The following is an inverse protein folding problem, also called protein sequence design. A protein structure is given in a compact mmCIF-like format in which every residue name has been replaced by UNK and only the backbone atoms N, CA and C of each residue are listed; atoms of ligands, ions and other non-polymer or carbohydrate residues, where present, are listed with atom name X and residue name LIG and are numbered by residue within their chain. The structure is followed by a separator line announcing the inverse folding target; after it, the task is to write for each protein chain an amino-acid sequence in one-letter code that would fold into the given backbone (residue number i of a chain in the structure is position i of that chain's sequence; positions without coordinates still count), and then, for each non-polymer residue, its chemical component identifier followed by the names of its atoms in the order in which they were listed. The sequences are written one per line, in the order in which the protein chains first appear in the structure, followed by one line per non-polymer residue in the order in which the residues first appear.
data_IF_852932013997
#
_entry.id   IF_852932013997
#
_cell.length_a   1.000
_cell.length_b   1.000
_cell.length_c   1.000
_cell.angle_alpha   90.00
_cell.angle_beta   90.00
_cell.angle_gamma   90.00
#
_symmetry.space_group_name_H-M   'P 1'
#
loop_
_entity.id
_entity.type
_entity.pdbx_description
1 polymer ?
#
# COMPACT_ATOMS: atom_id res chain seq x y z
N UNK A 1 -16.33 8.38 -17.84
CA UNK A 1 -15.86 7.69 -17.05
C UNK A 1 -16.57 6.33 -16.62
N UNK A 2 -15.76 5.27 -16.98
CA UNK A 2 -16.34 4.26 -16.73
C UNK A 2 -16.21 3.54 -15.33
N UNK A 3 -16.09 4.03 -14.40
CA UNK A 3 -16.20 3.19 -12.83
C UNK A 3 -14.73 1.63 -12.89
N UNK A 4 -15.51 1.04 -12.20
CA UNK A 4 -14.95 0.32 -11.47
C UNK A 4 -14.01 -1.06 -12.59
N UNK A 5 -15.24 -1.26 -13.46
CA UNK A 5 -14.79 -2.26 -14.31
C UNK A 5 -13.62 -1.76 -15.47
N UNK A 6 -13.91 0.02 -16.44
CA UNK A 6 -12.84 0.76 -17.02
C UNK A 6 -11.21 0.68 -16.31
N UNK A 7 -11.36 0.55 -14.86
CA UNK A 7 -9.90 0.63 -14.10
C UNK A 7 -9.86 -0.87 -14.50
N UNK A 8 -10.09 -1.81 -14.02
CA UNK A 8 -9.69 -3.36 -14.08
C UNK A 8 -9.47 -3.23 -15.62
N UNK A 9 -10.01 -2.93 -16.46
CA UNK A 9 -9.52 -2.97 -17.95
C UNK A 9 -7.90 -2.63 -18.33
N UNK A 10 -7.99 -1.05 -17.76
CA UNK A 10 -7.20 -0.39 -18.47
C UNK A 10 -5.84 -0.60 -17.41
N UNK A 11 -5.93 -1.29 -16.02
CA UNK A 11 -4.96 -1.74 -15.70
C UNK A 11 -4.05 -3.28 -16.10
N UNK A 12 -5.38 -4.02 -16.85
CA UNK A 12 -5.07 -5.29 -17.47
C UNK A 12 -3.92 -4.91 -18.48
N UNK A 13 -4.67 -3.99 -19.63
CA UNK A 13 -3.41 -3.62 -20.85
C UNK A 13 -2.15 -3.14 -20.46
N UNK A 14 -2.33 -2.51 -19.25
CA UNK A 14 -1.09 -1.17 -18.82
C UNK A 14 -0.19 -2.64 -18.02
N UNK A 15 -0.94 -3.57 -17.52
CA UNK A 15 -0.06 -4.87 -17.03
C UNK A 15 0.62 -5.69 -18.42
N UNK A 16 -0.29 -5.87 -19.05
CA UNK A 16 0.29 -6.68 -20.22
C UNK A 16 1.68 -6.24 -21.22
N UNK A 17 1.52 -4.60 -21.23
CA UNK A 17 2.66 -3.77 -21.87
C UNK A 17 3.82 -3.62 -21.09
N UNK A 18 3.53 -3.36 -19.54
CA UNK A 18 4.59 -3.42 -18.52
C UNK A 18 4.97 -4.78 -18.32
N UNK A 19 4.60 -5.93 -18.80
CA UNK A 19 5.45 -7.06 -18.58
C UNK A 19 6.18 -7.60 -19.78
N UNK A 20 5.56 -6.78 -21.18
CA UNK A 20 6.44 -6.93 -22.86
C UNK A 20 7.87 -5.93 -22.28
N UNK A 21 7.67 -4.69 -22.56
CA UNK A 21 8.37 -4.24 -22.02
C UNK A 21 9.55 -3.92 -20.94
N UNK A 22 9.12 -4.14 -19.68
CA UNK A 22 9.79 -4.47 -18.72
C UNK A 22 10.80 -5.73 -19.01
N UNK A 23 10.02 -6.63 -19.35
CA UNK A 23 11.01 -8.10 -20.15
C UNK A 23 12.10 -7.73 -20.34
N UNK A 24 11.79 -6.34 -21.82
CA UNK A 24 12.70 -6.32 -22.37
C UNK A 24 13.89 -4.98 -21.72
N UNK A 25 13.55 -4.51 -20.76
CA UNK A 25 14.25 -3.72 -19.86
C UNK A 25 15.04 -4.31 -19.15
N UNK A 26 14.69 -5.49 -18.19
CA UNK A 26 15.47 -6.82 -17.46
C UNK A 26 16.30 -7.16 -18.39
N UNK A 27 16.17 -7.55 -19.58
CA UNK A 27 16.96 -8.40 -20.62
C UNK A 27 18.17 -7.63 -21.04
N UNK A 28 17.47 -6.09 -21.22
CA UNK A 28 19.22 -5.09 -21.64
C UNK A 28 19.58 -5.17 -20.17
N UNK A 29 19.33 -4.95 -19.40
CA UNK A 29 19.71 -4.70 -17.83
C UNK A 29 21.45 -5.75 -17.52
N UNK A 30 20.14 -7.07 -17.25
CA UNK A 30 21.32 -8.27 -17.10
C UNK A 30 22.38 -8.83 -17.75
N UNK A 31 21.94 -8.14 -19.46
CA UNK A 31 23.58 -8.25 -20.13
C UNK A 31 24.85 -7.35 -19.97
N UNK A 32 24.39 -6.37 -18.99
CA UNK A 32 25.54 -5.96 -18.87
C UNK A 32 26.43 -6.42 -17.68
N UNK A 33 25.75 -7.82 -17.57
CA UNK A 33 26.44 -8.27 -16.12
C UNK A 33 26.10 -10.44 -17.02
N UNK A 34 26.47 -10.10 -17.93
CA UNK A 34 26.61 -11.59 -18.79
C UNK A 34 25.08 -12.91 -18.26
N UNK A 35 24.90 -11.70 -18.07
CA UNK A 35 23.58 -12.60 -17.11
C UNK A 35 23.68 -13.66 -15.89
N UNK A 36 24.94 -13.09 -15.31
CA UNK A 36 25.53 -14.22 -14.48
C UNK A 36 25.96 -12.86 -13.00
N UNK A 37 25.12 -13.92 -12.09
CA UNK A 37 25.26 -12.98 -10.69
C UNK A 37 26.80 -13.32 -9.79
N UNK A 38 28.15 -14.04 -10.22
CA UNK A 38 29.02 -14.23 -10.03
C UNK A 38 29.61 -13.09 -10.50
N UNK A 39 29.54 -12.38 -12.07
CA UNK A 39 30.07 -11.43 -12.33
C UNK A 39 29.40 -9.82 -11.78
N UNK A 40 28.52 -10.21 -10.83
CA UNK A 40 27.52 -9.27 -10.46
C UNK A 40 28.74 -8.81 -9.18
N UNK A 41 28.59 -10.29 -8.94
CA UNK A 41 29.81 -10.15 -7.36
C UNK A 41 30.35 -10.08 -7.44
N UNK A 42 31.45 -9.79 -8.44
CA UNK A 42 32.51 -9.48 -8.68
C UNK A 42 32.51 -8.01 -8.86
N UNK A 43 31.76 -7.34 -9.59
CA UNK A 43 31.98 -5.82 -9.98
C UNK A 43 31.33 -5.43 -8.86
N UNK A 44 30.52 -5.74 -8.14
CA UNK A 44 30.09 -5.24 -6.56
C UNK A 44 31.15 -5.05 -5.76
N UNK A 45 32.21 -5.96 -5.57
CA UNK A 45 33.53 -6.45 -5.04
C UNK A 45 34.54 -5.33 -5.34
N UNK A 46 34.73 -5.03 -7.00
CA UNK A 46 35.95 -3.81 -7.41
C UNK A 46 35.08 -2.51 -7.06
N UNK A 47 33.68 -2.44 -7.02
CA UNK A 47 33.67 -0.94 -6.48
C UNK A 47 33.52 -1.07 -4.89
N UNK A 48 33.95 -1.96 -4.17
CA UNK A 48 34.08 -1.87 -2.51
C UNK A 48 32.52 -1.84 -1.91
N UNK A 49 31.34 -2.94 -2.72
CA UNK A 49 30.03 -2.89 -1.80
C UNK A 49 29.66 -4.46 -1.97
N UNK A 50 30.83 -5.21 -1.85
CA UNK A 50 30.49 -6.51 -1.83
C UNK A 50 29.61 -7.17 -0.96
N UNK A 51 29.39 -6.31 -0.14
CA UNK A 51 28.12 -6.16 1.22
C UNK A 51 27.06 -5.95 0.73
N UNK A 52 26.46 -5.05 -0.44
CA UNK A 52 25.06 -5.31 -1.12
C UNK A 52 24.09 -6.47 -1.38
N UNK A 53 25.27 -7.42 -1.76
CA UNK A 53 24.90 -8.64 -2.60
C UNK A 53 24.39 -9.79 -1.28
N UNK A 54 24.94 -9.22 -0.09
CA UNK A 54 24.89 -10.19 1.30
C UNK A 54 23.97 -9.33 1.92
N UNK A 55 23.34 -9.99 3.29
CA UNK A 55 22.56 -9.15 3.93
C UNK A 55 23.35 -8.72 5.34
N UNK A 56 24.91 -9.07 5.16
CA UNK A 56 25.41 -8.74 6.42
C UNK A 56 26.37 -7.56 7.21
N UNK A 57 25.66 -6.95 5.55
CA UNK A 57 26.48 -5.23 5.75
C UNK A 57 25.17 -4.28 6.07
N UNK A 58 24.04 -5.00 6.05
CA UNK A 58 22.29 -4.16 6.33
C UNK A 58 22.38 -4.20 7.93
N UNK A 59 21.85 -3.20 8.43
CA UNK A 59 21.39 -2.94 10.11
C UNK A 59 20.05 -3.52 10.46
N UNK A 60 20.26 -5.16 10.65
CA UNK A 60 19.35 -5.54 10.68
C UNK A 60 17.96 -4.95 11.27
N UNK A 61 17.79 -3.81 12.37
CA UNK A 61 16.53 -3.68 12.91
C UNK A 61 16.31 -2.72 12.02
N UNK A 62 17.03 -1.65 11.02
CA UNK A 62 16.56 -0.89 9.69
C UNK A 62 15.47 -1.65 8.46
N UNK A 63 16.50 -3.47 8.11
CA UNK A 63 15.74 -3.95 7.72
C UNK A 63 14.48 -4.80 7.82
N UNK A 64 14.49 -5.29 9.16
CA UNK A 64 13.19 -5.99 9.77
C UNK A 64 11.87 -4.36 9.80
N UNK A 65 12.51 -3.20 10.01
CA UNK A 65 11.38 -2.25 10.17
C UNK A 65 11.12 -1.89 8.69
N UNK A 66 11.42 -1.88 7.36
CA UNK A 66 11.33 -1.75 6.12
C UNK A 66 10.34 -2.70 5.62
N UNK A 67 10.91 -4.14 5.98
CA UNK A 67 9.91 -4.69 5.56
C UNK A 67 8.53 -4.89 6.62
N UNK A 68 8.64 -4.94 7.68
CA UNK A 68 7.25 -4.64 8.58
C UNK A 68 6.53 -3.44 7.79
N UNK A 69 7.20 -2.21 7.45
CA UNK A 69 6.15 -1.32 7.03
C UNK A 69 5.62 -1.63 5.79
N UNK A 70 6.47 -1.93 5.05
CA UNK A 70 5.67 -2.55 3.62
C UNK A 70 4.57 -3.65 3.91
N UNK A 71 5.19 -4.70 4.87
CA UNK A 71 3.65 -5.48 4.81
C UNK A 71 2.73 -4.81 5.49
N UNK A 72 2.68 -4.01 6.20
CA UNK A 72 1.20 -3.66 7.02
C UNK A 72 0.91 -2.59 6.62
N UNK A 73 1.66 -1.50 5.50
CA UNK A 73 1.13 -0.59 4.51
C UNK A 73 0.23 -1.47 3.65
N UNK A 74 0.83 -2.54 2.67
CA UNK A 74 0.26 -3.38 2.24
C UNK A 74 -1.65 -3.68 2.33
N UNK A 75 -1.62 -4.42 3.96
CA UNK A 75 -2.60 -4.83 4.44
C UNK A 75 -3.40 -3.65 4.49
N UNK A 76 -3.38 -2.43 4.74
CA UNK A 76 -4.45 -1.40 5.16
C UNK A 76 -4.60 -0.66 3.53
N UNK A 77 -3.41 -1.14 2.71
CA UNK A 77 -4.23 -0.10 1.50
C UNK A 77 -5.46 -0.14 0.63
N UNK A 78 -6.16 0.51 1.01
CA UNK A 78 -7.60 0.24 -0.26
C UNK A 78 -7.61 -0.19 -1.64
N UNK A 79 -6.89 0.30 -2.27
CA UNK A 79 -6.39 -0.28 -3.35
C UNK A 79 -6.27 -1.64 -3.87
N UNK A 80 -6.05 -2.01 -2.75
CA UNK A 80 -5.51 -4.17 -2.79
C UNK A 80 -6.94 -4.72 -2.76
N UNK A 81 -7.82 -4.48 -2.09
CA UNK A 81 -9.00 -4.67 -1.22
C UNK A 81 -10.32 -4.64 -1.96
N UNK A 82 -10.54 -3.34 -2.88
CA UNK A 82 -11.19 -2.75 -3.48
C UNK A 82 -11.83 -4.00 -4.91
N UNK A 83 -10.63 -4.23 -5.70
CA UNK A 83 -10.78 -5.19 -6.58
C UNK A 83 -11.01 -6.87 -5.99
N UNK A 84 -10.94 -7.30 -4.54
CA UNK A 84 -11.34 -7.77 -3.68
C UNK A 84 -12.75 -8.53 -3.65
N UNK A 85 -12.95 -7.02 -3.14
CA UNK A 85 -14.68 -6.78 -3.21
C UNK A 85 -15.35 -7.23 -4.22
N UNK A 86 -15.11 -6.41 -5.42
CA UNK A 86 -15.41 -6.74 -7.03
C UNK A 86 -15.35 -8.06 -7.58
N UNK A 87 -14.65 -9.55 -7.07
CA UNK A 87 -14.31 -10.33 -7.61
C UNK A 87 -15.63 -11.46 -7.30
N UNK A 88 -15.97 -12.09 -8.13
CA UNK A 88 -17.07 -12.94 -8.84
C UNK A 88 -17.56 -13.94 -7.59
N UNK A 89 -15.97 -14.74 -6.69
CA UNK A 89 -15.95 -15.20 -5.22
C UNK A 89 -14.72 -14.91 -4.52
N UNK A 90 -15.38 -14.73 -3.23
CA UNK A 90 -13.66 -15.45 -2.29
C UNK A 90 -12.58 -15.97 -2.53
N UNK A 91 -12.75 -17.36 -3.22
CA UNK A 91 -11.53 -18.56 -4.07
C UNK A 91 -10.91 -17.17 -5.19
N UNK A 92 -11.49 -16.67 -6.23
CA UNK A 92 -11.40 -15.68 -7.22
C UNK A 92 -10.24 -14.42 -6.86
N UNK A 93 -10.98 -14.23 -5.53
CA UNK A 93 -9.71 -13.07 -4.79
C UNK A 93 -8.91 -13.49 -4.25
N UNK A 94 -8.82 -14.53 -3.60
CA UNK A 94 -7.67 -15.36 -2.90
C UNK A 94 -6.53 -15.57 -3.94
N UNK A 95 -7.22 -16.45 -5.34
CA UNK A 95 -6.21 -16.75 -6.36
C UNK A 95 -5.38 -15.85 -7.10
N UNK A 96 -6.34 -14.64 -7.33
CA UNK A 96 -5.68 -13.32 -7.93
C UNK A 96 -4.76 -12.40 -7.03
N UNK A 97 -4.91 -12.13 -5.50
CA UNK A 97 -3.79 -12.17 -4.23
C UNK A 97 -2.49 -12.71 -4.38
N UNK A 98 -2.66 -14.11 -4.41
CA UNK A 98 -1.51 -14.74 -4.16
C UNK A 98 -0.53 -14.80 -5.78
N UNK A 99 -1.40 -14.86 -7.08
CA UNK A 99 -0.72 -14.84 -8.23
C UNK A 99 -0.18 -13.25 -8.59
N UNK A 100 -0.81 -12.31 -8.19
CA UNK A 100 -0.04 -10.77 -7.83
C UNK A 100 0.67 -10.75 -7.14
N UNK A 101 0.63 -11.39 -5.92
CA UNK A 101 2.07 -11.04 -4.93
C UNK A 101 3.08 -11.90 -5.51
N UNK A 102 2.85 -12.84 -6.14
CA UNK A 102 3.86 -14.00 -7.06
C UNK A 102 4.59 -13.01 -8.01
N UNK A 103 3.68 -12.45 -8.55
CA UNK A 103 4.58 -11.77 -9.74
C UNK A 103 5.44 -10.36 -9.33
N UNK A 104 4.40 -9.81 -8.43
CA UNK A 104 5.18 -8.56 -7.77
C UNK A 104 6.39 -8.94 -7.09
N UNK A 105 6.55 -10.48 -6.24
CA UNK A 105 8.13 -10.82 -5.81
C UNK A 105 9.50 -10.49 -6.70
N UNK A 106 8.95 -11.13 -7.91
CA UNK A 106 9.62 -11.53 -9.12
C UNK A 106 10.24 -10.09 -10.05
N UNK A 107 9.33 -8.97 -9.83
CA UNK A 107 9.37 -7.82 -10.31
C UNK A 107 10.35 -7.18 -9.22
N UNK A 108 10.01 -6.99 -8.00
CA UNK A 108 10.62 -6.34 -7.06
C UNK A 108 12.52 -6.61 -7.16
N UNK A 109 12.52 -8.51 -7.16
CA UNK A 109 14.01 -9.14 -7.20
C UNK A 109 14.69 -8.28 -8.47
N UNK A 110 13.89 -8.24 -9.70
CA UNK A 110 14.51 -8.32 -10.76
C UNK A 110 14.97 -6.50 -10.95
N UNK A 111 14.57 -5.97 -10.15
CA UNK A 111 14.25 -4.35 -10.09
C UNK A 111 15.27 -4.15 -8.82
N UNK A 112 15.96 -4.56 -7.98
CA UNK A 112 16.73 -4.44 -7.10
C UNK A 112 17.63 -4.79 -7.63
N UNK A 113 18.00 -5.82 -8.32
CA UNK A 113 19.29 -6.27 -9.39
C UNK A 113 19.69 -5.52 -10.24
N UNK A 114 18.86 -4.81 -11.30
CA UNK A 114 18.81 -3.62 -11.56
C UNK A 114 19.77 -2.17 -11.11
N UNK A 115 19.30 -2.29 -9.61
CA UNK A 115 19.70 -0.90 -9.07
C UNK A 115 21.49 -1.55 -8.79
N UNK A 116 21.73 -2.37 -8.59
CA UNK A 116 23.06 -3.18 -8.20
C UNK A 116 23.66 -2.61 -9.04
N UNK A 117 22.99 -3.41 -10.50
CA UNK A 117 23.86 -3.24 -11.51
C UNK A 117 24.18 -1.92 -12.30
N UNK A 118 23.00 -0.76 -11.57
CA UNK A 118 23.69 0.65 -12.30
C UNK A 118 24.79 1.10 -11.48
N UNK A 119 24.33 0.93 -9.89
CA UNK A 119 25.40 1.32 -9.08
C UNK A 119 26.83 0.61 -9.16
N UNK A 120 27.30 -0.66 -10.08
CA UNK A 120 28.61 -0.94 -10.35
C UNK A 120 28.97 -0.18 -11.78
N UNK A 121 27.91 0.06 -12.64
CA UNK A 121 28.39 1.32 -13.81
C UNK A 121 28.82 2.93 -13.32
N UNK A 122 28.02 3.26 -12.61
CA UNK A 122 28.06 4.80 -11.93
C UNK A 122 27.82 4.37 -10.57
N UNK A 123 29.00 4.76 -9.68
CA UNK A 123 28.95 5.02 -7.79
C UNK A 123 28.03 6.15 -7.64
N UNK A 124 28.51 7.53 -8.66
CA UNK A 124 28.47 8.52 -8.43
C UNK A 124 26.74 9.70 -8.43
N UNK A 125 25.79 8.62 -8.51
CA UNK A 125 24.55 8.66 -8.77
C UNK A 125 23.66 8.87 -7.73
N UNK A 126 22.70 10.08 -7.48
CA UNK A 126 21.68 9.84 -6.32
C UNK A 126 20.72 9.06 -6.86
N UNK A 127 20.22 7.81 -5.72
CA UNK A 127 18.87 6.85 -6.17
C UNK A 127 17.83 6.98 -7.11
N UNK A 128 17.70 8.14 -7.10
CA UNK A 128 16.79 8.70 -7.80
C UNK A 128 16.50 9.06 -9.74
N UNK A 129 18.29 9.42 -9.68
CA UNK A 129 18.44 9.63 -10.88
C UNK A 129 19.28 8.63 -11.42
N UNK A 130 19.74 7.34 -10.66
CA UNK A 130 20.04 6.00 -11.13
C UNK A 130 19.19 5.24 -12.08
N UNK A 131 17.88 5.22 -12.18
CA UNK A 131 17.05 4.52 -13.29
C UNK A 131 17.18 5.42 -14.19
N UNK A 132 16.91 6.44 -14.66
CA UNK A 132 17.12 7.47 -15.94
C UNK A 132 18.09 8.03 -16.79
N UNK A 133 19.28 7.78 -15.58
CA UNK A 133 20.86 7.64 -16.15
C UNK A 133 20.80 6.34 -16.86
N UNK A 134 20.42 5.53 -16.20
CA UNK A 134 20.48 3.81 -17.02
C UNK A 134 19.88 3.89 -18.26
N UNK A 135 18.48 4.39 -18.52
CA UNK A 135 17.42 4.33 -19.77
C UNK A 135 18.34 5.63 -20.74
N UNK A 136 18.99 6.55 -20.22
CA UNK A 136 19.53 7.32 -21.37
C UNK A 136 20.96 7.17 -21.65
N UNK A 137 21.44 6.27 -21.05
CA UNK A 137 22.86 5.96 -21.52
C UNK A 137 23.20 4.72 -21.72
N UNK A 138 22.47 3.72 -21.28
CA UNK A 138 22.54 2.27 -21.63
C UNK A 138 21.72 1.94 -22.54
N UNK A 139 20.96 2.15 -22.84
CA UNK A 139 19.22 1.98 -23.19
C UNK A 139 19.46 2.69 -25.28
N UNK A 140 19.14 1.59 -26.08
CA UNK A 140 18.84 2.31 -27.36
C UNK A 140 17.54 3.59 -26.70
N UNK A 141 18.03 4.63 -27.81
CA UNK A 141 16.71 6.17 -27.49
C UNK A 141 15.11 5.54 -28.00
N UNK A 142 14.81 4.51 -28.76
CA UNK A 142 13.67 4.34 -29.52
C UNK A 142 12.71 3.38 -27.92
N UNK A 143 13.48 2.36 -27.55
CA UNK A 143 13.61 1.71 -26.35
C UNK A 143 13.56 2.43 -24.72
N UNK A 144 13.89 3.25 -24.80
CA UNK A 144 14.37 4.22 -23.72
C UNK A 144 12.54 5.37 -23.67
N UNK A 145 12.37 5.40 -24.86
CA UNK A 145 11.18 5.77 -25.32
C UNK A 145 9.74 4.98 -24.53
N UNK A 146 9.62 4.47 -24.96
CA UNK A 146 8.87 3.24 -24.62
C UNK A 146 9.00 3.10 -23.41
N UNK A 147 9.80 3.22 -22.43
CA UNK A 147 10.12 2.75 -21.19
C UNK A 147 9.40 3.67 -20.26
N UNK A 148 9.68 4.94 -20.64
CA UNK A 148 9.58 6.26 -20.16
C UNK A 148 7.88 6.18 -19.75
N UNK A 149 7.32 6.42 -21.57
CA UNK A 149 5.72 5.88 -21.98
C UNK A 149 5.20 4.90 -20.75
N UNK A 150 5.69 3.72 -20.89
CA UNK A 150 5.35 2.91 -19.44
C UNK A 150 5.58 3.26 -18.10
N UNK A 151 6.08 3.69 -17.54
CA UNK A 151 6.36 3.88 -16.19
C UNK A 151 5.83 5.08 -15.84
N UNK A 152 5.25 6.55 -17.11
CA UNK A 152 4.10 7.38 -17.08
C UNK A 152 2.99 6.53 -17.05
N UNK A 153 2.72 5.28 -17.31
CA UNK A 153 1.54 5.15 -17.39
C UNK A 153 1.32 3.94 -16.40
N UNK A 154 2.12 3.19 -15.95
CA UNK A 154 2.00 2.76 -14.51
C UNK A 154 1.69 3.78 -13.76
N UNK A 155 2.21 4.59 -13.52
CA UNK A 155 2.25 5.72 -12.43
C UNK A 155 0.70 6.29 -12.61
N UNK A 156 0.47 6.62 -14.06
CA UNK A 156 -1.41 6.98 -13.93
C UNK A 156 -2.06 6.10 -13.27
N UNK A 157 -2.20 5.19 -13.54
CA UNK A 157 -2.97 3.93 -13.33
C UNK A 157 -2.66 3.51 -11.57
N UNK A 158 -1.77 3.54 -11.21
CA UNK A 158 -1.49 3.57 -9.88
C UNK A 158 -2.17 5.06 -8.84
N UNK A 159 -2.11 6.17 -9.66
CA UNK A 159 -2.43 7.71 -8.83
C UNK A 159 -4.33 7.53 -9.10
N UNK A 160 -4.95 6.87 -10.50
CA UNK A 160 -6.27 6.94 -10.43
C UNK A 160 -6.93 5.98 -9.92
N UNK A 161 -6.55 5.23 -9.28
CA UNK A 161 -6.78 3.63 -8.56
C UNK A 161 -6.70 4.42 -6.69
N UNK A 162 -5.70 5.38 -6.39
CA UNK A 162 -5.61 5.51 -5.20
C UNK A 162 -6.61 7.02 -5.35
N UNK A 163 -6.53 7.70 -6.03
CA UNK A 163 -7.52 9.00 -6.30
C UNK A 163 -8.89 8.16 -6.13
N UNK A 164 -9.68 7.45 -6.62
CA UNK A 164 -10.48 6.65 -6.52
C UNK A 164 -11.09 6.49 -4.89
N UNK A 165 -10.03 5.60 -4.50
CA UNK A 165 -10.63 4.82 -3.06
C UNK A 165 -10.75 5.91 -2.45
N UNK A 166 -9.90 6.92 -2.60
CA UNK A 166 -9.63 7.95 -1.71
C UNK A 166 -10.88 8.78 -1.63
N UNK A 167 -11.44 9.51 -2.77
CA UNK A 167 -12.67 9.65 -2.94
C UNK A 167 -13.88 8.98 -2.19
N UNK A 168 -13.94 7.85 -2.48
CA UNK A 168 -15.32 6.95 -2.27
C UNK A 168 -14.97 7.08 -0.94
N UNK A 169 -13.50 6.70 -0.23
CA UNK A 169 -13.67 6.70 1.31
C UNK A 169 -14.53 8.04 1.89
N UNK A 170 -13.67 9.29 1.26
CA UNK A 170 -14.43 10.30 1.72
C UNK A 170 -15.98 10.68 1.75
N UNK A 171 -16.52 10.11 0.68
CA UNK A 171 -17.89 10.11 -0.02
C UNK A 171 -18.71 9.19 1.15
N UNK A 172 -18.68 8.20 1.52
CA UNK A 172 -18.45 7.01 2.22
C UNK A 172 -18.79 7.16 3.58
N UNK A 173 -17.64 7.34 3.74
CA UNK A 173 -17.24 7.46 5.16
C UNK A 173 -17.55 8.60 6.24
N UNK A 174 -17.01 9.95 5.63
CA UNK A 174 -16.87 11.24 6.35
C UNK A 174 -18.22 12.28 5.56
N UNK A 175 -19.01 11.92 4.68
CA UNK A 175 -19.82 13.21 4.29
C UNK A 175 -21.12 12.03 4.13
N UNK A 176 -21.28 11.06 3.67
CA UNK A 176 -22.76 10.04 3.96
C UNK A 176 -23.03 10.29 5.37
N UNK A 177 -22.48 9.83 5.95
CA UNK A 177 -23.15 9.87 8.22
C UNK A 177 -23.32 10.99 8.46
N UNK A 178 -22.73 12.07 7.76
CA UNK A 178 -23.65 13.39 8.89
C UNK A 178 -24.37 14.14 7.74
N UNK A 179 -25.04 13.51 6.21
CA UNK A 179 -26.09 13.98 5.83
C UNK A 179 -27.12 13.73 6.46
N UNK A 180 -28.28 14.51 6.70
CA UNK A 180 -29.99 14.00 7.21
C UNK A 180 -30.66 13.58 6.03
N UNK A 181 -30.37 13.40 5.18
CA UNK A 181 -31.41 12.74 3.89
C UNK A 181 -29.92 11.96 2.89
N UNK A 182 -30.32 11.13 2.24
CA UNK A 182 -30.10 9.82 1.21
C UNK A 182 -29.32 11.00 0.32
N UNK A 183 -28.32 10.82 -0.19
CA UNK A 183 -27.89 11.63 -1.54
C UNK A 183 -28.29 10.47 -2.35
N UNK A 184 -29.30 11.41 -3.78
CA UNK A 184 -29.25 10.92 -4.69
C UNK A 184 -27.51 10.03 -5.71
N UNK A 185 -27.68 9.04 -6.65
CA UNK A 185 -26.28 8.53 -7.55
C UNK A 185 -26.13 9.84 -8.27
N UNK A 186 -26.70 10.25 -8.97
CA UNK A 186 -26.03 11.73 -9.35
C UNK A 186 -25.18 12.34 -8.54
N UNK A 187 -25.59 12.95 -7.27
CA UNK A 187 -24.98 13.68 -6.25
C UNK A 187 -23.30 13.23 -6.00
N UNK A 188 -23.87 11.90 -5.68
CA UNK A 188 -22.79 10.91 -4.95
C UNK A 188 -21.60 11.08 -6.09
N UNK A 189 -22.19 11.48 -7.54
CA UNK A 189 -21.12 10.81 -8.79
C UNK A 189 -20.09 12.09 -8.96
N UNK A 190 -21.16 13.70 -8.85
CA UNK A 190 -20.73 14.60 -9.04
C UNK A 190 -19.44 14.88 -7.36
N UNK A 191 -20.06 14.46 -6.76
CA UNK A 191 -19.02 14.95 -5.26
C UNK A 191 -18.13 14.11 -5.65
N UNK A 192 -17.77 12.96 -5.59
CA UNK A 192 -16.81 11.65 -5.90
C UNK A 192 -15.86 12.53 -7.40
N UNK A 193 -16.31 13.11 -8.14
CA UNK A 193 -15.20 13.61 -9.03
C UNK A 193 -14.91 14.65 -8.28
N UNK A 194 -15.35 15.93 -7.81
CA UNK A 194 -15.35 16.80 -7.28
C UNK A 194 -14.08 16.62 -6.04
N UNK A 195 -14.25 15.98 -5.56
CA UNK A 195 -13.05 15.27 -4.81
C UNK A 195 -11.67 15.06 -5.27
N UNK A 196 -12.40 14.02 -6.41
CA UNK A 196 -10.87 13.29 -7.41
C UNK A 196 -9.97 14.78 -7.74
N UNK A 197 -10.24 15.66 -8.22
CA UNK A 197 -10.20 16.65 -8.59
C UNK A 197 -9.59 17.35 -7.95
N UNK A 198 -9.40 17.58 -6.20
CA UNK A 198 -9.25 18.16 -4.99
C UNK A 198 -8.18 17.73 -4.87
N UNK A 199 -8.38 16.35 -4.57
CA UNK A 199 -7.66 15.41 -3.61
C UNK A 199 -6.11 15.42 -4.84
N UNK A 200 -6.85 15.48 -6.03
CA UNK A 200 -5.37 15.30 -7.13
C UNK A 200 -4.56 16.65 -7.01
N UNK A 201 -5.30 17.71 -7.05
CA UNK A 201 -4.61 19.23 -7.05
C UNK A 201 -3.71 19.23 -5.79
N UNK A 202 -4.17 18.80 -4.31
CA UNK A 202 -3.46 19.00 -3.55
C UNK A 202 -2.40 17.61 -3.09
N UNK A 203 -2.35 16.32 -3.58
CA UNK A 203 -1.05 15.77 -4.18
C UNK A 203 -0.79 15.84 -4.75
N UNK A 204 -0.44 16.62 -6.03
CA UNK A 204 0.23 17.23 -7.31
C UNK A 204 1.25 18.42 -6.51
N UNK A 205 0.44 19.43 -6.01
CA UNK A 205 0.77 20.50 -5.14
C UNK A 205 2.24 19.72 -3.88
N UNK A 206 1.98 18.92 -3.31
CA UNK A 206 2.46 17.91 -1.82
C UNK A 206 3.72 17.49 -2.61
N UNK A 207 3.47 16.51 -3.89
CA UNK A 207 4.35 16.05 -4.39
C UNK A 207 5.69 17.14 -5.25
N UNK A 208 5.49 18.38 -5.28
CA UNK A 208 6.74 19.30 -6.00
C UNK A 208 7.58 19.30 -4.29
N UNK A 209 7.32 19.53 -3.06
CA UNK A 209 7.80 19.67 -2.13
C UNK A 209 8.11 18.29 -1.78
N UNK A 210 8.01 17.14 -2.29
CA UNK A 210 8.41 16.18 -1.42
C UNK A 210 9.91 15.83 -1.75
N UNK A 211 10.32 15.32 -0.95
CA UNK A 211 12.25 14.83 -1.01
C UNK A 211 12.27 14.02 -2.35
N UNK A 212 11.69 12.85 -1.83
CA UNK A 212 12.00 11.38 -2.28
C UNK A 212 10.82 10.60 -2.29
N UNK A 213 10.29 9.70 -3.11
CA UNK A 213 9.10 9.12 -3.40
C UNK A 213 8.54 8.00 -2.74
N UNK A 214 10.36 7.29 -2.12
CA UNK A 214 9.60 6.25 -1.58
C UNK A 214 10.35 7.05 0.46
N UNK A 215 10.44 7.93 0.37
CA UNK A 215 10.13 8.74 1.70
C UNK A 215 8.30 9.22 2.20
N UNK A 216 7.61 9.53 1.09
CA UNK A 216 6.42 9.38 0.94
C UNK A 216 5.73 7.91 0.69
N UNK A 217 6.00 7.39 0.19
CA UNK A 217 5.32 5.63 0.64
C UNK A 217 5.60 5.35 1.78
N UNK A 218 7.07 5.27 2.21
CA UNK A 218 7.59 5.16 3.67
C UNK A 218 6.64 5.62 5.22
N UNK A 219 6.28 6.99 4.44
CA UNK A 219 5.65 7.67 5.83
C UNK A 219 3.90 7.61 5.51
N UNK A 220 3.18 7.53 4.02
CA UNK A 220 1.88 6.65 4.15
C UNK A 220 1.88 5.45 4.89
N UNK A 221 2.76 4.51 4.42
CA UNK A 221 2.20 3.15 5.06
C UNK A 221 2.35 2.98 6.31
N UNK A 222 3.90 3.65 7.19
CA UNK A 222 3.58 3.47 8.45
C UNK A 222 2.66 3.98 9.28
N UNK A 223 2.17 5.48 8.34
CA UNK A 223 0.90 5.84 9.22
C UNK A 223 -0.27 5.57 9.70
N UNK A 224 -0.58 4.56 8.01
CA UNK A 224 -1.56 3.96 8.08
C UNK A 224 -1.71 2.55 8.73
N UNK A 225 -0.55 1.75 8.65
CA UNK A 225 0.22 0.59 8.87
C UNK A 225 0.01 0.61 10.44
N UNK A 226 0.48 1.23 10.82
CA UNK A 226 1.26 1.69 12.56
C UNK A 226 -0.42 2.03 13.15
N UNK A 227 -1.39 2.35 12.79
CA UNK A 227 -2.73 2.92 12.91
C UNK A 227 -3.76 1.48 13.21
N UNK A 228 -3.72 1.24 12.20
CA UNK A 228 -5.14 0.16 11.64
C UNK A 228 -4.57 -0.98 11.41
N UNK A 229 -3.44 -1.89 11.38
CA UNK A 229 -2.94 -2.79 11.43
C UNK A 229 -3.81 -4.03 12.85
N UNK A 230 -2.57 -3.12 14.22
CA UNK A 230 -3.34 -3.74 15.29
C UNK A 230 -4.31 -3.83 15.64
N UNK A 231 -5.63 -2.36 14.92
CA UNK A 231 -6.73 -2.79 15.32
C UNK A 231 -7.77 -4.05 14.08
N UNK A 232 -6.92 -3.90 13.48
CA UNK A 232 -7.53 -5.32 12.53
C UNK A 232 -7.38 -6.61 12.93
N UNK A 233 -6.05 -6.88 13.67
CA UNK A 233 -5.99 -7.64 14.26
C UNK A 233 -5.85 -8.46 15.65
N UNK A 234 -5.75 -7.36 16.48
CA UNK A 234 -6.92 -7.61 17.36
C UNK A 234 -8.63 -7.36 17.52
N UNK A 235 -8.57 -7.19 16.48
CA UNK A 235 -10.33 -7.17 15.95
C UNK A 235 -10.63 -8.84 15.47
N UNK A 236 -9.90 -9.16 14.82
CA UNK A 236 -10.25 -10.73 14.38
C UNK A 236 -10.01 -11.56 15.17
N UNK A 237 -9.07 -11.27 16.26
CA UNK A 237 -8.11 -12.07 17.41
C UNK A 237 -8.88 -12.48 18.74
N UNK A 238 -9.58 -10.70 19.20
CA UNK A 238 -9.94 -10.80 20.01
C UNK A 238 -11.33 -10.70 20.48
N UNK A 239 -11.85 -11.68 20.16
CA UNK A 239 -13.62 -12.19 19.86
C UNK A 239 -14.45 -12.07 22.12
N UNK A 240 -15.65 -11.89 21.70
CA UNK A 240 -16.50 -12.29 22.81
C UNK A 240 -16.79 -13.57 22.43
N UNK A 241 -16.37 -14.91 23.61
CA UNK A 241 -17.26 -15.83 24.10
C UNK A 241 -18.44 -16.01 24.08
N UNK A 242 -19.48 -15.92 23.25
CA UNK A 242 -20.67 -15.91 23.12
C UNK A 242 -20.80 -17.76 22.73
N UNK A 243 -21.53 -17.97 24.43
CA UNK A 243 -21.81 -19.35 24.15
C UNK A 243 -22.94 -20.09 23.12
N UNK A 244 -23.50 -18.89 22.85
CA UNK A 244 -24.31 -19.60 21.55
C UNK A 244 -24.05 -19.08 20.17
N UNK A 245 -24.42 -19.94 19.24
CA UNK A 245 -24.53 -19.93 17.71
C UNK A 245 -22.98 -19.99 17.35
N UNK A 246 -23.27 -21.55 15.81
CA UNK A 246 -22.19 -22.06 15.35
C UNK A 246 -22.13 -21.01 13.72
N UNK A 247 -22.35 -19.81 13.92
CA UNK A 247 -22.10 -19.09 12.94
C UNK A 247 -20.59 -17.90 13.09
N UNK A 248 -20.19 -18.02 12.51
CA UNK A 248 -18.45 -17.38 12.21
C UNK A 248 -19.02 -15.77 12.14
N UNK A 249 -20.07 -15.37 11.50
CA UNK A 249 -20.95 -14.04 11.54
C UNK A 249 -20.82 -13.21 12.54
N UNK A 250 -21.24 -13.78 13.80
CA UNK A 250 -21.82 -12.45 14.95
C UNK A 250 -21.23 -12.56 16.44
N UNK A 251 -20.19 -13.17 16.49
CA UNK A 251 -18.52 -12.99 17.51
C UNK A 251 -18.22 -11.18 17.41
N UNK A 252 -18.68 -10.55 18.39
CA UNK A 252 -18.52 -9.56 18.64
C UNK A 252 -17.01 -9.16 19.23
N UNK A 253 -16.44 -8.16 18.47
CA UNK A 253 -14.97 -8.10 18.76
C UNK A 253 -15.49 -7.25 19.90
N UNK A 254 -14.26 -7.86 21.35
CA UNK A 254 -14.18 -7.27 22.62
C UNK A 254 -13.69 -5.33 22.66
N UNK A 255 -13.12 -4.90 21.38
CA UNK A 255 -12.61 -3.57 20.79
C UNK A 255 -13.35 -2.45 21.09
N UNK A 256 -13.55 -1.51 22.23
CA UNK A 256 -14.61 -0.50 22.10
C UNK A 256 -14.07 0.52 20.78
N UNK A 257 -15.23 1.54 21.04
CA UNK A 257 -15.18 2.33 19.65
C UNK A 257 -13.86 3.57 20.35
N UNK A 258 -13.67 3.83 21.83
CA UNK A 258 -12.45 4.39 22.56
C UNK A 258 -11.43 3.78 22.24
N UNK A 259 -11.51 2.51 22.16
CA UNK A 259 -9.83 1.78 22.28
C UNK A 259 -9.45 2.03 20.64
N UNK A 260 -10.71 1.68 19.89
CA UNK A 260 -10.09 1.53 18.37
C UNK A 260 -9.50 3.08 18.23
N UNK A 261 -10.34 3.93 18.32
CA UNK A 261 -9.94 5.63 18.22
C UNK A 261 -8.77 5.56 18.93
N UNK A 262 -8.41 5.65 20.04
CA UNK A 262 -7.15 6.15 20.70
C UNK A 262 -5.59 5.39 19.76
N UNK A 263 -5.79 4.21 19.91
CA UNK A 263 -5.45 2.99 19.29
C UNK A 263 -4.63 3.40 17.88
N UNK A 264 -5.52 3.62 16.68
CA UNK A 264 -5.32 4.29 15.53
C UNK A 264 -4.42 5.76 15.43
N UNK A 265 -5.24 6.71 16.47
CA UNK A 265 -4.20 7.94 16.37
C UNK A 265 -3.07 7.73 17.29
N UNK A 266 -2.93 7.41 17.56
CA UNK A 266 -1.76 6.65 18.71
C UNK A 266 -0.50 6.17 17.58
N UNK A 267 -1.10 5.27 17.18
CA UNK A 267 0.10 4.73 16.17
C UNK A 267 0.32 5.57 14.77
N UNK A 268 -0.80 6.11 14.39
CA UNK A 268 -0.31 7.28 13.13
C UNK A 268 0.53 7.87 13.34
N UNK A 269 0.08 8.54 14.55
CA UNK A 269 0.93 10.14 14.91
C UNK A 269 2.19 9.49 15.73
N UNK A 270 2.64 8.64 16.71
CA UNK A 270 3.84 7.76 16.73
C UNK A 270 4.95 7.64 15.34
N UNK A 271 4.12 6.61 14.78
CA UNK A 271 4.95 6.22 13.29
C UNK A 271 5.58 7.50 12.59
N UNK A 272 5.06 8.60 12.95
CA UNK A 272 5.90 10.06 11.88
C UNK A 272 6.78 10.69 13.26
N UNK A 273 7.02 10.45 14.39
CA UNK A 273 7.53 11.21 15.02
C UNK A 273 9.24 11.16 14.82
N UNK A 274 10.07 11.73 14.57
CA UNK A 274 11.57 11.87 14.19
C UNK A 274 12.40 11.42 15.46
N UNK A 275 11.65 11.84 16.40
CA UNK A 275 12.01 11.46 17.73
C UNK A 275 12.53 9.51 18.20
N UNK A 276 11.77 9.16 17.44
CA UNK A 276 11.70 7.42 17.83
C UNK A 276 12.78 7.46 16.66
N UNK A 277 13.18 7.79 15.44
CA UNK A 277 14.07 6.91 14.49
C UNK A 277 13.95 5.81 14.01
N UNK A 278 14.92 5.12 13.73
CA UNK A 278 14.27 3.69 12.73
C UNK A 278 12.78 3.08 13.02
N UNK A 279 12.87 3.14 14.47
CA UNK A 279 12.20 2.00 15.36
C UNK A 279 10.78 2.33 15.50
N UNK A 280 10.30 3.73 14.69
CA UNK A 280 9.27 4.62 15.23
C UNK A 280 7.88 3.78 14.33
N UNK A 281 8.12 3.00 13.89
CA UNK A 281 7.09 1.80 13.57
C UNK A 281 6.95 0.52 14.59
N UNK A 282 7.77 0.26 14.87
CA UNK A 282 7.65 -0.65 15.60
C UNK A 282 6.77 -0.52 17.28
N UNK A 283 7.72 1.01 17.33
CA UNK A 283 7.44 1.41 18.57
C UNK A 283 5.70 1.58 18.66
N UNK A 284 5.34 2.34 17.32
CA UNK A 284 4.12 2.46 17.26
C UNK A 284 3.37 1.47 17.05
N UNK A 285 3.17 1.01 16.51
CA UNK A 285 2.57 -0.71 16.25
C UNK A 285 1.86 -1.39 17.46
N UNK A 286 2.84 -1.20 18.51
CA UNK A 286 3.02 -1.60 19.76
C UNK A 286 2.12 -0.50 20.98
N UNK A 287 2.70 0.48 20.78
CA UNK A 287 1.53 1.38 21.50
C UNK A 287 0.37 1.51 21.23
N UNK A 288 -0.11 1.47 19.51
CA UNK A 288 -1.28 0.84 19.67
C UNK A 288 -2.08 -0.21 19.96
N UNK A 289 -1.54 -0.88 19.89
CA UNK A 289 -2.00 -2.50 20.44
C UNK A 289 -2.39 -1.97 21.86
N UNK A 290 -1.48 -1.52 22.27
CA UNK A 290 -1.62 -1.46 23.81
C UNK A 290 -2.50 -0.46 24.70
N UNK A 291 -2.82 0.53 23.52
CA UNK A 291 -3.87 1.30 23.73
C UNK A 291 -4.72 0.87 23.49
N UNK A 292 -5.37 0.03 22.32
CA UNK A 292 -6.63 -0.74 21.77
C UNK A 292 -6.94 -1.75 22.88
N UNK A 293 -6.16 -2.77 23.88
CA UNK A 293 -6.16 -3.47 24.55
C UNK A 293 -6.71 -2.96 26.05
N UNK A 294 -5.70 -1.38 26.28
CA UNK A 294 -5.89 -1.39 28.04
C UNK A 294 -7.31 -0.74 27.93
N UNK A 295 -7.56 0.95 26.76
CA UNK A 295 -8.48 1.44 26.37
C UNK A 295 -9.94 1.11 26.45
N UNK A 296 -9.92 -0.40 25.73
CA UNK A 296 -11.10 -1.31 25.43
C UNK A 296 -11.35 -2.22 26.57
N UNK A 297 -10.71 -2.61 27.61
CA UNK A 297 -11.12 -2.82 29.02
C UNK A 297 -11.32 -2.05 30.20
N UNK A 298 -10.82 -0.40 29.95
CA UNK A 298 -11.32 0.49 30.72
C UNK A 298 -12.64 0.97 30.56
N UNK A 299 -13.17 0.62 29.06
CA UNK A 299 -14.21 1.36 28.84
C UNK A 299 -15.59 0.29 28.09
N UNK A 300 -15.80 -0.94 28.82
CA UNK A 300 -16.43 -1.59 28.28
C UNK A 300 -17.82 -1.66 28.47
N UNK A 301 -18.24 -0.99 29.49
CA UNK A 301 -19.37 -0.40 29.46
C UNK A 301 -20.00 0.62 28.83
N UNK A 302 -19.17 1.60 27.83
CA UNK A 302 -19.73 2.11 26.74
C UNK A 302 -19.87 1.26 25.45
N UNK A 303 -19.73 0.01 25.13
CA UNK A 303 -19.50 -0.55 24.36
C UNK A 303 -21.74 -1.31 23.48
N UNK A 304 -22.37 -0.86 24.59
CA UNK A 304 -23.37 -1.06 24.49
C UNK A 304 -24.46 0.52 24.18
N UNK A 305 -23.78 1.45 23.80
CA UNK A 305 -24.52 2.56 24.33
C UNK A 305 -24.98 2.86 22.43
N UNK A 306 -26.18 3.18 22.64
CA UNK A 306 -26.92 3.06 20.89
C UNK A 306 -26.63 4.09 19.94
N UNK A 307 -25.73 5.34 20.16
CA UNK A 307 -24.97 6.33 19.40
C UNK A 307 -23.58 5.29 18.62
N UNK A 308 -23.60 4.18 19.07
CA UNK A 308 -22.03 3.48 18.44
C UNK A 308 -22.88 2.04 17.96
N UNK A 309 -24.20 2.03 18.19
CA UNK A 309 -24.57 0.88 17.51
C UNK A 309 -25.38 1.01 16.50
N UNK A 310 -24.88 1.15 15.61
CA UNK A 310 -25.63 1.47 13.81
C UNK A 310 -26.52 0.31 13.99
N UNK A 311 -27.22 0.38 13.92
CA UNK A 311 -28.38 -0.90 13.66
C UNK A 311 -28.39 -0.80 12.24
N UNK A 312 -27.91 -2.03 11.85
CA UNK A 312 -27.34 -2.91 10.70
C UNK A 312 -27.97 -2.15 9.02
N UNK A 313 -27.40 -1.04 8.70
CA UNK A 313 -27.16 -0.52 7.31
C UNK A 313 -26.21 -1.92 6.74
N UNK A 314 -26.65 -3.18 7.10
CA UNK A 314 -26.01 -4.18 5.73
C UNK A 314 -26.59 -4.14 4.59
N UNK A 315 -25.88 -3.05 3.84
CA UNK A 315 -25.69 -3.15 2.57
C UNK A 315 -26.74 -4.06 1.70
N UNK A 316 -27.85 -3.78 0.97
CA UNK A 316 -28.83 -5.24 0.57
C UNK A 316 -28.40 -5.78 -0.13
N UNK A 317 -26.90 -5.84 -0.94
CA UNK A 317 -26.09 -6.23 -2.14
C UNK A 317 -25.40 -7.44 -1.16
N UNK A 318 -25.77 -7.34 0.46
CA UNK A 318 -25.02 -8.50 1.17
C UNK A 318 -25.85 -9.83 1.50
N UNK A 319 -27.27 -9.35 1.27
CA UNK A 319 -28.21 -10.55 1.74
C UNK A 319 -28.11 -11.37 0.71
N UNK A 320 -27.79 -11.71 -0.73
CA UNK A 320 -27.89 -12.65 -1.86
C UNK A 320 -26.43 -13.43 -2.05
N UNK A 321 -25.63 -13.52 -1.24
CA UNK A 321 -24.13 -14.67 -1.22
C UNK A 321 -24.55 -15.11 0.06
#
# INVERSE_FOLDING_TARGET
MGGMLSLVWMDFIQGLICVVFGGIFYIIAFSKIDFSMAVLGQQLAAVGKAELFTFAGTDKISLVTKFVTGCIGILVAQLYWQPCYAAKSPLVAKRSMFLGGGVAIVYTVLTAMVGLIILTLNQGLDANSAMPWFMLNEVAPVVTVMIFILVFAAGMSSADSNLNAAAILITNDLVRPFRKKEMTDAELIKLTRTLTIVIGAAAAFGGIYASTIMSLFSKAYSMAGAGLVPLLVIGLLWKENSAAEHTMSKKNSRITPWGARTGIVAGSVLSQLPALGPNAVLIALTVSAVCIVVISLLTKNVKNDPRFVSEGNVNPLIKEY
#
